data_IF_380550486205
#
_entry.id   IF_380550486205
#
_cell.length_a   1.000
_cell.length_b   1.000
_cell.length_c   1.000
_cell.angle_alpha   90.00
_cell.angle_beta   90.00
_cell.angle_gamma   90.00
#
_symmetry.space_group_name_H-M   'P 1'
#
loop_
_entity.id
_entity.type
_entity.pdbx_description
1 polymer ?
#
# COMPACT_ATOMS: atom_id res chain seq x y z
N UNK A 1 -5.23 -1.89 14.41
CA UNK A 1 -5.04 -2.50 13.23
C UNK A 1 -4.11 -1.82 12.50
N UNK A 2 -2.53 -1.84 12.13
CA UNK A 2 -1.96 -1.59 10.60
C UNK A 2 -1.97 -1.88 9.28
N UNK A 3 -1.94 -0.76 9.10
CA UNK A 3 -2.35 -1.19 7.02
C UNK A 3 -1.06 -0.33 6.13
N UNK A 4 -0.69 -1.30 5.20
CA UNK A 4 0.14 -1.00 4.30
C UNK A 4 -0.45 0.01 3.27
N UNK A 5 -0.23 1.54 3.16
CA UNK A 5 -0.93 2.51 2.62
C UNK A 5 0.09 2.65 1.45
N UNK A 6 -0.21 2.75 0.04
CA UNK A 6 0.81 2.43 -0.69
C UNK A 6 0.41 3.99 -1.87
N UNK A 7 0.73 4.76 -2.07
CA UNK A 7 0.46 5.82 -3.30
C UNK A 7 0.97 5.07 -4.37
N UNK A 8 0.02 5.11 -5.55
CA UNK A 8 0.24 4.81 -7.11
C UNK A 8 -0.04 5.73 -7.60
N UNK A 9 0.70 6.15 -9.07
CA UNK A 9 -0.05 6.53 -10.58
C UNK A 9 -0.10 5.66 -11.28
N UNK A 10 -1.01 6.24 -12.42
CA UNK A 10 -0.70 5.54 -14.01
C UNK A 10 -0.03 5.59 -14.19
N UNK A 11 0.80 4.31 -15.36
CA UNK A 11 1.97 4.41 -16.22
C UNK A 11 1.51 5.68 -17.32
N UNK A 12 0.60 5.52 -17.88
CA UNK A 12 0.33 6.21 -19.15
C UNK A 12 -0.33 7.52 -18.52
N UNK A 13 -0.81 8.01 -17.76
CA UNK A 13 -0.97 9.10 -17.20
C UNK A 13 -0.66 9.03 -15.71
N UNK A 14 0.73 9.93 -15.67
CA UNK A 14 1.11 10.03 -14.25
C UNK A 14 0.20 10.76 -13.43
N UNK A 15 -0.25 11.72 -13.78
CA UNK A 15 -0.76 12.75 -13.27
C UNK A 15 -2.08 12.18 -12.70
N UNK A 16 -2.41 10.49 -12.71
CA UNK A 16 -3.14 9.78 -11.79
C UNK A 16 -3.30 9.07 -10.99
N UNK A 17 -3.05 9.71 -10.01
CA UNK A 17 -2.66 9.30 -8.38
C UNK A 17 -3.67 8.61 -7.73
N UNK A 18 -3.96 7.88 -6.75
CA UNK A 18 -4.38 7.17 -5.85
C UNK A 18 -3.40 6.60 -4.65
N UNK A 19 -4.34 6.32 -3.72
CA UNK A 19 -3.65 5.60 -2.45
C UNK A 19 -4.11 4.41 -2.53
N UNK A 20 -4.09 3.29 -2.02
CA UNK A 20 -4.22 1.85 -2.27
C UNK A 20 -3.79 1.50 -0.47
N UNK A 21 -4.93 0.58 -0.71
CA UNK A 21 -4.54 0.00 1.39
C UNK A 21 -4.66 -1.64 1.27
N UNK A 22 -3.21 -1.85 1.65
CA UNK A 22 -3.00 -3.29 1.37
C UNK A 22 -3.39 -4.08 3.09
N UNK A 23 -3.84 -4.81 3.05
CA UNK A 23 -4.76 -5.18 4.67
C UNK A 23 -3.58 -5.93 4.80
N UNK A 24 -2.83 -6.32 6.17
CA UNK A 24 -2.79 -7.96 6.52
C UNK A 24 -3.37 -8.39 7.63
N UNK A 25 -4.13 -9.80 7.28
CA UNK A 25 -5.00 -10.05 7.75
C UNK A 25 -4.09 -11.06 9.41
N UNK A 26 -4.54 -9.78 10.07
CA UNK A 26 -3.90 -10.52 11.66
C UNK A 26 -4.34 -9.21 12.99
N UNK A 27 -4.93 -9.84 13.82
CA UNK A 27 -5.20 -8.75 14.77
C UNK A 27 -4.61 -8.19 15.37
N UNK A 28 -2.61 -8.70 15.31
CA UNK A 28 -1.37 -7.92 15.80
C UNK A 28 -0.47 -7.83 15.07
N UNK A 29 -0.42 -6.96 13.80
CA UNK A 29 0.93 -6.69 13.22
C UNK A 29 1.19 -5.51 13.70
N UNK A 30 2.56 -5.57 13.96
CA UNK A 30 3.16 -4.56 14.47
C UNK A 30 3.40 -3.79 13.19
N UNK A 31 4.00 -2.38 13.59
CA UNK A 31 4.58 -1.37 12.44
C UNK A 31 5.74 -1.83 11.78
N UNK A 32 6.56 -2.62 12.65
CA UNK A 32 7.80 -3.07 12.21
C UNK A 32 7.25 -4.83 11.23
N UNK A 33 6.61 -5.39 11.90
CA UNK A 33 6.16 -6.31 11.02
C UNK A 33 5.50 -6.06 9.57
N UNK A 34 4.94 -5.17 9.43
CA UNK A 34 4.15 -4.38 8.49
C UNK A 34 5.37 -3.82 7.44
N UNK A 35 6.26 -3.27 7.95
CA UNK A 35 7.43 -2.66 6.90
C UNK A 35 8.09 -3.71 6.37
N UNK A 36 8.74 -5.06 7.11
CA UNK A 36 9.24 -6.16 6.84
C UNK A 36 8.26 -7.04 5.80
N UNK A 37 7.05 -6.93 5.71
CA UNK A 37 6.30 -8.01 5.35
C UNK A 37 5.25 -7.13 4.03
N UNK A 38 5.39 -5.81 4.29
CA UNK A 38 4.98 -4.96 3.34
C UNK A 38 5.61 -4.86 1.60
N UNK A 39 6.88 -5.16 1.99
CA UNK A 39 7.89 -4.96 0.56
C UNK A 39 7.28 -6.58 -0.38
N UNK A 40 6.69 -7.53 -0.22
CA UNK A 40 6.02 -8.70 -0.50
C UNK A 40 4.76 -8.50 -0.85
N UNK A 41 3.55 -7.54 -0.26
CA UNK A 41 2.61 -7.49 -0.55
C UNK A 41 2.50 -6.37 -1.36
N UNK A 42 3.24 -5.20 -1.58
CA UNK A 42 3.63 -4.71 -2.87
C UNK A 42 4.13 -4.88 -4.31
N UNK A 43 5.17 -6.18 -4.15
CA UNK A 43 5.69 -6.64 -5.18
C UNK A 43 4.57 -7.75 -5.78
N UNK A 44 3.35 -8.44 -5.07
CA UNK A 44 2.40 -8.51 -5.74
C UNK A 44 1.35 -8.16 -5.84
N UNK A 45 1.05 -6.53 -5.41
CA UNK A 45 0.09 -5.99 -5.57
C UNK A 45 0.85 -5.21 -7.34
N UNK A 46 1.65 -4.78 -7.59
CA UNK A 46 1.92 -4.30 -8.69
C UNK A 46 2.15 -5.56 -9.64
N UNK A 47 2.17 -6.91 -9.88
CA UNK A 47 2.60 -7.75 -10.46
C UNK A 47 0.75 -8.49 -11.13
N UNK A 48 -0.16 -7.62 -10.11
CA UNK A 48 -1.25 -7.73 -10.45
C UNK A 48 -2.14 -6.74 -11.24
N UNK A 49 -1.70 -5.38 -11.18
CA UNK A 49 -1.78 -4.07 -11.25
C UNK A 49 -0.48 -3.49 -12.40
N UNK A 50 -0.08 -3.82 -13.22
CA UNK A 50 0.40 -3.63 -14.20
C UNK A 50 0.75 -2.15 -15.14
N UNK A 51 -0.37 -1.47 -14.40
CA UNK A 51 -0.58 -0.10 -15.11
C UNK A 51 -0.18 1.01 -14.45
N UNK A 52 0.21 0.09 -12.87
CA UNK A 52 0.07 0.88 -11.91
C UNK A 52 1.73 0.91 -11.09
N UNK A 53 2.41 2.14 -10.99
CA UNK A 53 3.53 2.49 -10.45
C UNK A 53 3.47 3.16 -8.77
N UNK A 54 4.42 2.25 -8.25
CA UNK A 54 4.70 2.71 -6.70
C UNK A 54 5.27 3.85 -6.66
N UNK A 55 4.69 4.88 -6.28
CA UNK A 55 5.41 6.20 -5.75
C UNK A 55 6.12 6.55 -4.30
N UNK A 56 5.39 6.15 -3.39
CA UNK A 56 5.69 6.16 -2.14
C UNK A 56 4.74 4.67 -1.36
N UNK A 57 5.26 5.01 -0.01
CA UNK A 57 4.88 4.18 0.97
C UNK A 57 4.43 4.09 1.98
N UNK A 58 3.93 3.84 3.02
CA UNK A 58 4.21 3.43 4.52
C UNK A 58 3.16 2.91 5.52
N UNK A 59 3.47 2.31 6.64
CA UNK A 59 2.82 1.74 7.66
C UNK A 59 2.23 2.43 8.11
N UNK A 60 0.51 2.35 8.48
CA UNK A 60 -0.41 3.58 9.27
C UNK A 60 -1.23 2.96 10.41
N UNK A 61 -2.17 3.25 11.00
CA UNK A 61 -3.27 3.14 11.60
C UNK A 61 -4.30 2.92 10.64
N UNK A 62 -4.45 1.48 10.36
CA UNK A 62 -5.86 1.52 9.80
C UNK A 62 -7.13 2.48 9.89
N UNK A 63 -7.69 2.54 8.96
CA UNK A 63 -8.87 3.65 8.45
C UNK A 63 -8.67 5.43 8.78
N UNK A 64 -6.86 5.50 9.13
CA UNK A 64 -6.48 6.66 9.86
C UNK A 64 -6.69 7.47 7.93
N UNK A 65 -6.19 6.67 7.00
CA UNK A 65 -5.70 7.10 6.08
C UNK A 65 -6.65 6.94 4.73
N UNK A 66 -7.60 6.15 5.03
CA UNK A 66 -8.51 6.17 3.51
C UNK A 66 -9.50 7.25 3.71
N UNK A 67 -9.43 8.39 4.08
CA UNK A 67 -10.01 9.56 4.30
C UNK A 67 -9.41 10.73 3.68
N UNK A 68 -8.52 10.52 2.82
CA UNK A 68 -8.07 11.61 2.02
C UNK A 68 -8.35 10.86 0.38
#
# INVERSE_FOLDING_TARGET
MIELVVAVCMIDQPSRCKDVTLNFEGERVTAQQCAMNGQIEMAKWIGEHPNWVIQKWHCGIAGQFAKL
#
